data_IF_183105502271
#
_entry.id   IF_183105502271
#
_cell.length_a   1.000
_cell.length_b   1.000
_cell.length_c   1.000
_cell.angle_alpha   90.00
_cell.angle_beta   90.00
_cell.angle_gamma   90.00
#
_symmetry.space_group_name_H-M   'P 1'
#
loop_
_entity.id
_entity.type
_entity.pdbx_description
1 polymer ?
#
# COMPACT_ATOMS: atom_id res chain seq x y z
N UNK A 1 -12.89 5.58 15.82
CA UNK A 1 -11.00 4.83 16.72
C UNK A 1 -10.98 3.70 16.68
N UNK A 2 -10.74 2.61 16.04
CA UNK A 2 -10.58 1.42 16.58
C UNK A 2 -9.20 0.98 17.07
N UNK A 3 -8.86 1.17 18.13
CA UNK A 3 -7.64 0.74 18.87
C UNK A 3 -7.04 -0.09 18.76
N UNK A 4 -6.13 -0.39 18.55
CA UNK A 4 -5.35 -1.29 18.90
C UNK A 4 -5.01 -2.42 19.85
N UNK A 5 -4.96 -3.83 19.92
CA UNK A 5 -4.93 -4.49 21.36
C UNK A 5 -4.07 -4.15 21.86
N UNK A 6 -3.79 -3.27 23.18
CA UNK A 6 -2.59 -3.26 23.88
C UNK A 6 -1.71 -4.24 23.98
N UNK A 7 -1.98 -5.35 24.00
CA UNK A 7 -1.05 -6.31 24.52
C UNK A 7 0.00 -6.81 22.57
N UNK A 8 -1.01 -6.45 21.87
CA UNK A 8 -0.60 -6.54 20.94
C UNK A 8 0.66 -5.54 20.29
N UNK A 9 0.50 -4.13 20.87
CA UNK A 9 1.48 -2.79 20.99
C UNK A 9 2.86 -3.38 21.87
N UNK A 10 2.25 -3.63 23.01
CA UNK A 10 3.44 -4.07 23.99
C UNK A 10 3.93 -5.07 23.26
N UNK A 11 3.91 -6.02 23.02
CA UNK A 11 4.61 -7.57 22.48
C UNK A 11 5.22 -6.59 20.95
N UNK A 12 4.90 -6.02 20.34
CA UNK A 12 5.72 -5.36 18.53
C UNK A 12 6.82 -4.84 19.77
N UNK A 13 6.12 -3.91 20.03
CA UNK A 13 7.73 -2.72 20.80
C UNK A 13 8.62 -3.55 21.73
N UNK A 14 8.15 -4.40 22.05
CA UNK A 14 9.42 -5.78 23.77
C UNK A 14 9.67 -6.68 22.56
N UNK A 15 9.38 -7.32 21.91
CA UNK A 15 9.68 -7.46 20.62
C UNK A 15 10.78 -7.52 20.09
N UNK A 16 12.50 -7.74 20.71
CA UNK A 16 14.09 -7.87 19.51
C UNK A 16 14.28 -8.10 18.29
N UNK A 17 13.13 -9.04 18.12
CA UNK A 17 12.84 -9.40 16.87
C UNK A 17 11.44 -8.18 15.41
N UNK A 18 12.39 -7.68 15.01
CA UNK A 18 11.89 -6.88 13.87
C UNK A 18 11.22 -7.61 13.25
N UNK A 19 9.37 -7.36 12.62
CA UNK A 19 8.89 -7.57 11.54
C UNK A 19 9.84 -8.23 10.09
N UNK A 20 9.49 -9.51 10.41
CA UNK A 20 10.67 -10.30 8.72
C UNK A 20 9.92 -9.58 7.65
N UNK A 21 10.28 -8.84 6.82
CA UNK A 21 9.73 -8.40 5.23
C UNK A 21 9.88 -9.48 4.57
N UNK A 22 8.69 -10.80 4.39
CA UNK A 22 8.18 -11.45 3.17
C UNK A 22 7.97 -10.91 2.14
N UNK A 23 9.10 -11.34 0.82
CA UNK A 23 8.71 -10.97 -0.56
C UNK A 23 8.16 -12.54 -0.92
N UNK A 24 6.71 -12.23 -1.37
CA UNK A 24 5.97 -13.48 -1.98
C UNK A 24 5.55 -12.96 -3.46
N UNK A 25 6.72 -14.13 -3.84
CA UNK A 25 5.99 -14.19 -5.04
C UNK A 25 4.69 -14.67 -5.81
N UNK A 26 3.63 -14.14 -5.43
CA UNK A 26 2.40 -14.35 -5.25
C UNK A 26 1.11 -13.49 -5.63
N UNK A 27 -0.13 -13.40 -6.03
CA UNK A 27 -0.85 -12.54 -5.91
C UNK A 27 -1.56 -11.72 -5.06
N UNK A 28 -1.80 -10.42 -5.44
CA UNK A 28 -2.50 -9.58 -4.25
C UNK A 28 -3.43 -10.11 -3.25
N UNK A 29 -4.02 -10.31 -4.04
CA UNK A 29 -5.35 -11.69 -3.56
C UNK A 29 -4.86 -12.82 -2.74
N UNK A 30 -3.81 -13.19 -2.83
CA UNK A 30 -3.07 -14.60 -2.01
C UNK A 30 -2.49 -13.61 -0.69
N UNK A 31 -1.89 -12.23 -1.20
CA UNK A 31 -1.92 -11.48 -0.03
C UNK A 31 -2.73 -11.77 0.98
N UNK A 32 -3.81 -10.81 0.56
CA UNK A 32 -5.25 -10.50 1.68
C UNK A 32 -5.68 -11.91 2.54
N UNK A 33 -6.06 -12.97 1.73
CA UNK A 33 -5.94 -14.53 2.07
C UNK A 33 -5.44 -14.51 3.23
N UNK A 34 -3.63 -14.59 3.29
CA UNK A 34 -3.03 -14.79 4.33
C UNK A 34 -3.15 -13.71 5.39
N UNK A 35 -3.16 -12.95 5.20
CA UNK A 35 -3.86 -11.44 6.28
C UNK A 35 -5.14 -12.14 6.68
N UNK A 36 -6.56 -12.65 6.12
CA UNK A 36 -7.48 -12.66 6.62
C UNK A 36 -7.17 -13.68 7.58
N UNK A 37 -6.41 -15.06 7.08
CA UNK A 37 -5.96 -16.01 8.33
C UNK A 37 -5.21 -15.76 9.35
N UNK A 38 -4.91 -14.10 9.33
CA UNK A 38 -4.07 -14.55 10.58
C UNK A 38 -2.49 -14.36 10.69
N UNK A 39 -2.12 -14.39 9.13
CA UNK A 39 -0.50 -15.00 9.32
C UNK A 39 0.01 -13.75 8.95
N UNK A 40 -0.01 -12.17 9.06
CA UNK A 40 0.57 -11.00 9.04
C UNK A 40 -0.11 -10.05 8.65
N UNK A 41 0.23 -8.66 8.50
CA UNK A 41 -0.20 -7.86 7.63
C UNK A 41 0.50 -7.02 6.39
N UNK A 42 -0.11 -6.48 5.57
CA UNK A 42 0.00 -6.04 4.61
C UNK A 42 0.47 -4.63 4.30
N UNK A 43 0.91 -3.97 3.35
CA UNK A 43 1.15 -2.67 3.05
C UNK A 43 0.43 -2.71 1.66
N UNK A 44 -0.76 -1.56 1.53
CA UNK A 44 -1.16 -1.10 -0.14
C UNK A 44 -1.00 0.59 0.16
N UNK A 45 -1.38 0.88 -1.44
CA UNK A 45 -1.14 2.28 -1.72
C UNK A 45 -2.56 2.49 -1.24
N UNK A 46 -3.06 4.13 -0.53
CA UNK A 46 -4.24 4.29 -0.52
C UNK A 46 -5.60 4.34 -1.11
N UNK A 47 -5.17 4.57 -2.26
CA UNK A 47 -6.13 4.38 -3.63
C UNK A 47 -6.52 2.96 -3.32
N UNK A 48 -5.79 1.91 -3.51
CA UNK A 48 -6.26 0.53 -3.39
C UNK A 48 -7.25 0.15 -1.74
N UNK A 49 -6.20 0.98 -0.65
CA UNK A 49 -7.45 0.41 0.36
C UNK A 49 -9.00 1.24 0.66
N UNK A 50 -8.87 2.46 -0.21
CA UNK A 50 -10.42 3.18 -0.57
C UNK A 50 -11.21 2.03 -1.41
N UNK A 51 -10.79 1.74 -2.61
CA UNK A 51 -11.91 0.59 -2.96
C UNK A 51 -11.97 -0.97 -2.62
N UNK A 52 -10.29 -1.37 -2.29
CA UNK A 52 -10.80 -3.21 -1.47
C UNK A 52 -11.19 -2.98 0.14
N UNK A 53 -12.85 -3.77 0.36
CA UNK A 53 -13.19 -3.89 1.23
C UNK A 53 -12.56 -5.70 1.14
N UNK A 54 -11.66 -5.69 2.18
CA UNK A 54 -11.02 -7.67 2.76
C UNK A 54 -11.62 -7.46 3.97
N UNK A 55 -12.58 -8.65 3.85
CA UNK A 55 -13.33 -8.86 4.98
C UNK A 55 -12.81 -9.40 6.52
N UNK A 56 -13.00 -8.92 7.54
CA UNK A 56 -12.26 -9.31 8.45
C UNK A 56 -11.15 -8.29 8.72
N UNK A 57 -10.74 -7.62 8.09
CA UNK A 57 -9.78 -6.66 8.23
C UNK A 57 -10.13 -5.26 8.19
N UNK A 58 -8.79 -4.66 8.79
CA UNK A 58 -8.75 -3.33 9.00
C UNK A 58 -7.84 -2.15 8.29
N UNK A 59 -8.51 -1.50 6.87
CA UNK A 59 -6.97 -0.83 6.41
C UNK A 59 -6.62 0.57 8.28
N UNK A 60 -5.50 0.62 7.87
CA UNK A 60 -5.41 1.54 9.01
C UNK A 60 -3.85 2.46 8.71
N UNK A 61 -4.39 3.89 8.31
CA UNK A 61 -3.19 4.83 7.85
C UNK A 61 -1.74 4.69 8.82
N UNK A 62 -1.08 5.07 7.88
CA UNK A 62 0.34 4.96 7.84
C UNK A 62 1.01 6.22 8.16
N UNK A 63 1.48 7.39 9.17
CA UNK A 63 2.17 8.22 8.97
C UNK A 63 3.41 8.53 9.37
N UNK A 64 3.93 9.58 8.76
CA UNK A 64 6.13 9.17 8.56
C UNK A 64 6.58 10.43 7.32
N UNK A 65 7.25 10.55 7.59
CA UNK A 65 8.14 11.50 6.67
C UNK A 65 8.41 10.93 5.12
N UNK A 66 8.28 9.26 5.16
CA UNK A 66 8.71 8.51 3.56
C UNK A 66 7.11 7.48 3.97
N UNK A 67 6.10 7.82 4.46
CA UNK A 67 4.98 7.38 4.18
C UNK A 67 4.21 7.48 3.10
N UNK A 68 4.68 7.63 1.94
CA UNK A 68 4.35 7.79 0.51
C UNK A 68 4.85 6.77 -0.68
N UNK A 69 4.21 6.42 -1.35
CA UNK A 69 4.25 6.11 -2.88
C UNK A 69 4.65 6.55 -4.02
N UNK A 70 5.66 6.81 -4.55
CA UNK A 70 5.92 7.92 -5.52
C UNK A 70 5.72 6.74 -6.77
N UNK A 71 4.23 7.62 -7.43
CA UNK A 71 3.70 6.84 -8.83
C UNK A 71 4.47 7.63 -9.98
N UNK A 72 5.20 7.16 -10.68
CA UNK A 72 6.02 7.91 -11.48
C UNK A 72 5.72 7.23 -13.26
N UNK A 73 5.52 8.08 -14.25
CA UNK A 73 5.56 7.24 -15.69
C UNK A 73 6.85 7.73 -16.08
N UNK A 74 7.05 6.32 -17.05
CA UNK A 74 8.42 6.67 -17.98
C UNK A 74 8.19 6.50 -19.25
N UNK A 75 8.48 7.24 -20.39
CA UNK A 75 8.56 7.13 -21.54
C UNK A 75 9.82 6.85 -22.35
N UNK A 76 10.02 6.10 -23.24
CA UNK A 76 11.25 6.26 -24.37
C UNK A 76 11.30 7.83 -25.15
N UNK A 77 12.25 7.80 -25.18
CA UNK A 77 12.53 8.89 -26.36
C UNK A 77 12.10 9.51 -27.47
N UNK A 78 11.67 8.63 -28.03
CA UNK A 78 10.88 8.24 -28.95
C UNK A 78 9.56 8.20 -29.24
N UNK A 79 8.64 8.26 -27.70
CA UNK A 79 7.47 8.80 -27.63
C UNK A 79 6.48 9.69 -28.84
N UNK A 80 5.71 9.94 -29.30
CA UNK A 80 5.40 10.88 -29.72
C UNK A 80 5.38 11.94 -29.01
N UNK A 81 5.68 13.40 -28.63
CA UNK A 81 5.49 14.30 -27.49
C UNK A 81 3.95 14.44 -27.76
N UNK A 82 3.21 14.88 -28.64
CA UNK A 82 1.46 14.65 -28.26
C UNK A 82 1.01 14.09 -27.27
N UNK A 83 1.18 12.85 -27.60
CA UNK A 83 0.31 11.48 -26.93
C UNK A 83 1.38 11.49 -25.04
N UNK A 84 2.89 11.87 -24.73
CA UNK A 84 2.96 11.87 -23.92
C UNK A 84 2.66 13.63 -23.00
N UNK A 85 2.71 14.42 -23.85
CA UNK A 85 1.83 15.57 -23.05
C UNK A 85 0.27 15.33 -22.74
N UNK A 86 -0.60 14.69 -23.57
CA UNK A 86 -2.35 14.62 -23.40
C UNK A 86 -2.21 13.20 -22.22
N UNK A 87 -0.95 12.30 -22.10
CA UNK A 87 -1.47 11.75 -20.69
C UNK A 87 -1.09 12.07 -19.77
N UNK A 88 0.35 13.37 -19.48
CA UNK A 88 0.47 14.26 -18.55
C UNK A 88 -0.26 15.11 -17.95
N UNK A 89 -1.07 15.87 -18.91
CA UNK A 89 -2.41 16.75 -18.61
C UNK A 89 -3.85 16.05 -18.17
N UNK A 90 -4.19 14.27 -18.40
CA UNK A 90 -5.01 13.53 -17.87
C UNK A 90 -4.62 13.76 -16.58
N UNK A 91 -3.27 13.15 -16.18
CA UNK A 91 -2.99 13.12 -14.73
C UNK A 91 -3.05 14.35 -13.64
N UNK A 92 -2.65 15.70 -14.33
CA UNK A 92 -3.12 17.10 -13.84
C UNK A 92 -4.25 16.74 -13.38
N UNK A 93 -4.92 16.36 -14.22
CA UNK A 93 -6.63 16.84 -14.12
C UNK A 93 -7.64 15.62 -12.76
N UNK A 94 -6.49 14.67 -12.62
CA UNK A 94 -6.63 13.83 -11.38
C UNK A 94 -6.54 14.39 -10.10
N UNK A 95 -5.35 15.40 -10.03
CA UNK A 95 -5.22 15.87 -8.98
C UNK A 95 -6.62 16.83 -8.16
N UNK A 96 -7.29 16.20 -8.17
CA UNK A 96 -8.58 17.43 -7.14
C UNK A 96 -8.79 16.35 -5.57
#
# INVERSE_FOLDING_TARGET
>A
MAQFDPNLLAHITTSTEAPVVRHCAVSQSTIFMEVQLGKGVTLVSESLAKILRVDRTVWRPIAGPTSFNQVSAIWLESNPKRAVFRRVALAKRIEC
#
